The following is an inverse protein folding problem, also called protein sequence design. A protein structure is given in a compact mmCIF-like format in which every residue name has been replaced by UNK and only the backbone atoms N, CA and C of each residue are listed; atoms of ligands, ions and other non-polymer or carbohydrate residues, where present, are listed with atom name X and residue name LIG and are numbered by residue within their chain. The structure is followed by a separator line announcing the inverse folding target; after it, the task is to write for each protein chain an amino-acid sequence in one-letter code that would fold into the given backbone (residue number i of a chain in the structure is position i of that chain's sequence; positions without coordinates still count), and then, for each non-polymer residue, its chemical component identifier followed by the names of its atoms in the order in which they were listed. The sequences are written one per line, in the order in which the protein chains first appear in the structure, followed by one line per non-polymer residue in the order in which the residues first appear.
data_IF_055952905788
#
_entry.id   IF_055952905788
#
_cell.length_a   1.000
_cell.length_b   1.000
_cell.length_c   1.000
_cell.angle_alpha   90.00
_cell.angle_beta   90.00
_cell.angle_gamma   90.00
#
_symmetry.space_group_name_H-M   'P 1'
#
loop_
_entity.id
_entity.type
_entity.pdbx_description
1 polymer ?
#
# COMPACT_ATOMS: atom_id res chain seq x y z
N UNK A 1 -26.97 43.73 32.03
CA UNK A 1 -26.25 43.42 31.06
C UNK A 1 -24.87 43.46 31.03
N UNK A 2 -23.94 42.03 31.12
CA UNK A 2 -22.59 41.77 31.00
C UNK A 2 -22.40 40.16 30.60
N UNK A 3 -22.83 39.98 29.22
CA UNK A 3 -22.42 38.13 29.01
C UNK A 3 -20.95 38.79 28.17
N UNK A 4 -20.11 39.06 28.88
CA UNK A 4 -18.38 38.26 28.33
C UNK A 4 -17.75 37.53 28.74
N UNK A 5 -17.96 36.26 28.45
CA UNK A 5 -17.17 35.03 28.75
C UNK A 5 -16.14 35.01 27.84
N UNK A 6 -14.87 35.62 28.07
CA UNK A 6 -13.89 35.18 27.44
C UNK A 6 -13.87 33.40 26.90
N UNK A 7 -14.42 33.50 26.05
CA UNK A 7 -14.11 31.91 25.19
C UNK A 7 -12.15 31.98 25.57
N UNK A 8 -11.89 30.69 26.05
CA UNK A 8 -10.56 30.38 26.38
C UNK A 8 -10.29 29.60 24.93
N UNK A 9 -9.46 30.70 24.42
CA UNK A 9 -9.32 29.52 22.85
C UNK A 9 -8.88 30.80 21.77
N UNK A 10 -8.37 31.38 22.07
CA UNK A 10 -7.19 32.54 20.91
C UNK A 10 -6.65 31.18 19.52
N UNK A 11 -7.02 31.86 18.41
CA UNK A 11 -6.71 31.28 17.21
C UNK A 11 -5.33 30.39 17.34
N UNK A 12 -5.39 29.15 17.73
CA UNK A 12 -4.42 27.61 17.85
C UNK A 12 -3.50 27.98 16.78
N UNK A 13 -2.03 27.91 17.03
CA UNK A 13 -1.12 27.93 15.81
C UNK A 13 -1.61 26.78 14.97
N UNK A 14 -1.92 26.53 13.42
CA UNK A 14 -1.76 25.43 12.70
C UNK A 14 -0.81 24.09 12.93
N UNK A 15 -0.85 23.20 13.14
CA UNK A 15 -0.29 21.95 13.74
C UNK A 15 0.75 21.88 11.94
N UNK A 16 2.18 21.87 12.30
CA UNK A 16 2.82 21.75 10.72
C UNK A 16 3.62 20.47 11.05
N UNK A 17 3.43 19.59 10.21
CA UNK A 17 3.92 18.64 10.18
C UNK A 17 5.48 18.76 8.98
N UNK A 18 6.67 18.16 9.55
CA UNK A 18 7.52 18.43 8.60
C UNK A 18 7.71 17.20 8.06
N UNK A 19 8.18 16.81 6.53
CA UNK A 19 8.08 15.49 5.94
C UNK A 19 8.66 14.14 6.47
N UNK A 20 9.73 14.33 7.85
CA UNK A 20 9.83 13.28 8.35
C UNK A 20 8.25 12.67 9.56
N UNK A 21 8.12 13.99 10.00
CA UNK A 21 6.88 13.67 10.39
C UNK A 21 5.59 12.85 9.71
N UNK A 22 5.21 13.23 8.51
CA UNK A 22 4.23 13.08 7.46
C UNK A 22 4.76 11.34 7.40
N UNK A 23 5.90 10.77 7.36
CA UNK A 23 6.61 9.68 6.85
C UNK A 23 6.42 8.26 8.19
N UNK A 24 6.70 9.28 9.01
CA UNK A 24 6.52 8.54 10.18
C UNK A 24 4.50 8.43 10.93
N UNK A 25 4.04 9.28 10.21
CA UNK A 25 2.74 8.95 10.40
C UNK A 25 2.55 7.89 9.39
N UNK A 26 2.77 8.27 7.84
CA UNK A 26 2.12 6.59 7.09
C UNK A 26 2.31 5.65 7.14
N UNK A 27 3.76 5.85 8.09
CA UNK A 27 3.79 4.08 8.26
C UNK A 27 3.03 3.44 9.64
N UNK A 28 3.44 4.41 10.47
CA UNK A 28 2.11 3.51 12.02
C UNK A 28 0.89 4.07 11.71
N UNK A 29 0.03 4.45 10.66
CA UNK A 29 -1.45 4.81 10.14
C UNK A 29 -1.03 3.14 9.51
N UNK A 30 -0.01 2.83 8.70
CA UNK A 30 -0.14 1.68 8.30
C UNK A 30 -0.29 0.79 8.83
N UNK A 31 0.69 0.20 9.80
CA UNK A 31 0.99 -0.75 10.70
C UNK A 31 -0.54 -0.91 11.60
N UNK A 32 -1.20 0.04 12.18
CA UNK A 32 -2.66 0.43 12.63
C UNK A 32 -3.29 -0.11 11.79
N UNK A 33 -3.27 -0.49 10.73
CA UNK A 33 -4.38 -0.83 9.65
C UNK A 33 -4.16 -2.28 9.94
N UNK A 34 -2.84 -2.76 9.66
CA UNK A 34 -3.22 -4.48 9.84
C UNK A 34 -3.17 -5.04 11.19
N UNK A 35 -3.64 -4.46 11.93
CA UNK A 35 -4.37 -4.57 13.23
C UNK A 35 -5.90 -4.38 13.39
N UNK A 36 -6.57 -3.66 12.07
CA UNK A 36 -7.97 -3.06 12.20
C UNK A 36 -7.99 -1.60 13.08
N UNK A 37 -7.12 -1.03 13.28
CA UNK A 37 -6.66 0.00 14.41
C UNK A 37 -6.87 1.25 13.51
N UNK A 38 -6.31 1.42 12.32
CA UNK A 38 -6.21 2.71 11.54
C UNK A 38 -6.88 3.42 11.76
N UNK A 39 -8.54 3.68 12.15
CA UNK A 39 -9.09 4.90 12.88
C UNK A 39 -8.85 4.62 14.26
N UNK A 40 -8.60 3.95 14.86
CA UNK A 40 -7.90 4.73 16.42
C UNK A 40 -7.06 5.26 16.94
N UNK A 41 -5.84 4.83 15.33
CA UNK A 41 -4.62 6.02 15.88
C UNK A 41 -4.92 7.15 14.80
N UNK A 42 -6.11 7.45 13.75
CA UNK A 42 -6.35 8.63 13.39
C UNK A 42 -6.81 9.67 14.49
N UNK A 43 -8.10 8.93 15.36
CA UNK A 43 -8.27 9.38 16.53
C UNK A 43 -7.33 10.28 17.53
N UNK A 44 -6.45 9.21 17.96
CA UNK A 44 -5.86 10.02 18.85
C UNK A 44 -4.50 10.59 18.42
N UNK A 45 -4.05 10.57 17.12
CA UNK A 45 -3.06 11.73 16.66
C UNK A 45 -3.60 13.05 16.37
N UNK A 46 -5.16 12.70 16.29
CA UNK A 46 -5.79 13.69 15.63
C UNK A 46 -5.86 14.83 14.41
N UNK A 47 -5.70 12.96 13.52
CA UNK A 47 -5.38 13.21 11.96
C UNK A 47 -6.78 12.75 11.51
N UNK A 48 -6.63 13.86 10.04
CA UNK A 48 -7.77 12.96 8.91
C UNK A 48 -7.46 11.98 8.08
N UNK A 49 -8.58 11.38 7.43
CA UNK A 49 -8.14 10.51 6.37
C UNK A 49 -7.88 10.86 5.41
N UNK A 50 -8.23 12.15 5.18
CA UNK A 50 -7.72 13.32 4.13
C UNK A 50 -6.47 13.56 3.71
N UNK A 51 -5.85 13.43 4.98
CA UNK A 51 -4.46 13.99 5.21
C UNK A 51 -3.13 13.27 4.90
N UNK A 52 -4.12 11.60 5.62
CA UNK A 52 -3.13 10.54 5.19
C UNK A 52 -2.99 10.19 3.44
N UNK A 53 -4.03 10.42 3.06
CA UNK A 53 -4.62 10.41 1.38
C UNK A 53 -3.33 11.26 1.36
N UNK A 54 -3.08 12.66 0.67
CA UNK A 54 -2.60 13.41 0.32
C UNK A 54 -1.23 13.10 0.66
N UNK A 55 -0.90 12.73 2.14
CA UNK A 55 0.40 12.37 2.46
C UNK A 55 0.99 11.30 1.83
N UNK A 56 0.02 10.28 1.50
CA UNK A 56 0.40 8.51 0.59
C UNK A 56 0.95 9.20 -0.98
N UNK A 57 0.22 10.39 -1.72
CA UNK A 57 0.16 10.88 -2.85
C UNK A 57 1.75 11.57 -2.86
N UNK A 58 2.08 12.42 -1.94
CA UNK A 58 3.20 12.97 -1.80
C UNK A 58 4.18 12.34 -1.49
N UNK A 59 4.56 10.76 -0.85
CA UNK A 59 5.25 9.54 -0.55
C UNK A 59 5.87 9.25 -2.24
N UNK A 60 4.58 9.10 -2.62
CA UNK A 60 4.19 8.41 -4.00
C UNK A 60 4.99 8.99 -5.21
N UNK A 61 5.15 10.29 -5.06
CA UNK A 61 5.36 11.10 -6.02
C UNK A 61 7.12 11.66 -5.37
N UNK A 62 7.77 10.64 -4.39
CA UNK A 62 9.02 11.17 -3.95
C UNK A 62 9.27 12.42 -3.28
N UNK A 63 7.99 13.03 -3.00
CA UNK A 63 8.71 14.64 -2.80
C UNK A 63 8.66 14.54 -1.05
N UNK A 64 8.43 13.67 -0.52
CA UNK A 64 8.92 13.47 1.61
C UNK A 64 10.46 12.94 1.60
N UNK A 65 10.85 12.30 0.80
CA UNK A 65 12.11 11.85 0.98
C UNK A 65 13.52 12.90 0.05
N UNK A 66 14.60 12.68 1.27
CA UNK A 66 15.64 13.86 1.34
C UNK A 66 15.01 15.62 1.42
N UNK A 67 14.12 15.95 1.37
CA UNK A 67 13.72 17.39 2.19
C UNK A 67 14.12 17.48 3.42
N UNK A 68 15.18 18.72 3.65
CA UNK A 68 15.52 19.10 5.27
C UNK A 68 13.96 19.47 6.09
N UNK A 69 14.27 18.92 7.19
CA UNK A 69 13.24 19.84 8.32
C UNK A 69 13.10 21.37 7.93
N UNK A 70 11.90 21.46 7.98
CA UNK A 70 11.22 22.85 7.42
C UNK A 70 10.98 22.97 6.06
N UNK A 71 11.15 22.14 4.89
CA UNK A 71 11.04 22.63 3.57
C UNK A 71 9.62 22.21 3.31
N UNK A 72 9.18 23.40 2.61
CA UNK A 72 7.82 23.02 2.36
C UNK A 72 7.40 22.11 1.35
N UNK A 73 6.69 21.49 1.59
CA UNK A 73 6.27 20.27 0.61
C UNK A 73 5.15 20.95 -0.23
N UNK A 74 5.82 21.78 -1.27
CA UNK A 74 4.45 22.52 -2.56
C UNK A 74 3.68 21.79 -3.28
N UNK A 75 2.78 22.17 -4.37
CA UNK A 75 1.64 21.43 -5.12
C UNK A 75 3.27 20.27 -6.18
N UNK A 76 2.65 19.13 -6.31
CA UNK A 76 3.41 18.47 -7.30
C UNK A 76 3.80 19.06 -8.33
N UNK A 77 4.99 18.50 -9.08
CA UNK A 77 5.23 19.07 -10.30
C UNK A 77 4.71 18.31 -11.56
N UNK A 78 4.40 18.40 -12.15
CA UNK A 78 4.20 17.80 -13.65
C UNK A 78 4.98 16.09 -13.70
N UNK A 79 6.78 15.91 -13.53
CA UNK A 79 7.00 15.16 -13.20
C UNK A 79 6.88 14.37 -12.03
N UNK A 80 7.06 14.96 -11.10
CA UNK A 80 6.35 14.26 -10.11
C UNK A 80 4.72 12.77 -9.54
N UNK A 81 3.83 14.00 -10.76
CA UNK A 81 2.19 13.29 -10.93
C UNK A 81 3.25 12.58 -11.95
N UNK A 82 3.62 11.90 -13.00
CA UNK A 82 3.91 11.35 -13.55
C UNK A 82 4.53 10.15 -12.96
N UNK A 83 5.70 10.69 -12.05
CA UNK A 83 6.71 9.34 -11.52
C UNK A 83 5.55 8.28 -10.60
N UNK A 84 4.30 9.30 -9.92
CA UNK A 84 3.24 8.62 -9.50
C UNK A 84 2.37 7.57 -9.97
N UNK A 85 1.91 8.17 -11.15
CA UNK A 85 1.22 7.21 -12.44
C UNK A 85 1.95 6.34 -12.63
N UNK A 86 3.49 6.34 -13.16
CA UNK A 86 3.98 5.32 -13.22
C UNK A 86 4.13 3.97 -12.36
N UNK A 87 4.84 4.49 -10.92
CA UNK A 87 4.84 3.55 -9.95
C UNK A 87 3.44 2.81 -9.43
N UNK A 88 2.16 3.18 -9.87
CA UNK A 88 1.51 2.73 -9.41
C UNK A 88 0.86 1.28 -11.05
N UNK A 89 1.51 2.39 -12.30
CA UNK A 89 0.61 1.23 -13.35
C UNK A 89 2.27 -0.25 -13.23
N UNK A 90 2.97 0.39 -12.77
CA UNK A 90 3.89 -0.61 -12.09
C UNK A 90 3.41 -1.50 -11.34
N UNK A 91 3.24 -1.44 -9.99
CA UNK A 91 2.39 -2.12 -9.06
C UNK A 91 1.41 -2.81 -9.88
N UNK A 92 0.41 -2.18 -10.29
CA UNK A 92 -0.72 -2.88 -11.34
C UNK A 92 -0.04 -3.57 -11.90
N UNK A 93 0.86 -3.89 -12.58
CA UNK A 93 1.36 -4.96 -13.75
C UNK A 93 1.68 -6.06 -13.47
N UNK A 94 2.67 -5.56 -11.87
CA UNK A 94 3.44 -6.72 -11.10
C UNK A 94 2.44 -7.38 -10.78
N UNK A 95 1.15 -6.76 -9.73
CA UNK A 95 0.02 -8.01 -9.19
C UNK A 95 -0.31 -8.64 -10.64
N UNK A 96 -0.40 -8.01 -11.87
CA UNK A 96 -0.81 -9.12 -12.76
C UNK A 96 -0.23 -10.29 -12.97
N UNK A 97 0.85 -9.50 -13.34
CA UNK A 97 1.87 -10.68 -13.26
C UNK A 97 2.26 -11.66 -12.40
N UNK A 98 2.33 -11.47 -11.23
CA UNK A 98 2.30 -12.41 -9.97
C UNK A 98 1.24 -13.33 -9.75
N UNK A 99 0.26 -12.89 -10.03
CA UNK A 99 -1.32 -13.75 -10.35
C UNK A 99 -1.08 -14.62 -11.48
N UNK A 100 -0.53 -14.05 -12.83
CA UNK A 100 -0.77 -15.01 -14.01
C UNK A 100 0.48 -16.68 -13.82
N UNK A 101 1.35 -15.99 -13.07
CA UNK A 101 2.89 -16.92 -12.67
C UNK A 101 2.34 -17.56 -11.75
N UNK A 102 1.24 -17.44 -10.71
CA UNK A 102 0.66 -18.76 -9.36
C UNK A 102 -0.45 -19.50 -10.56
N UNK A 103 -1.31 -19.05 -11.08
CA UNK A 103 -1.91 -19.90 -12.14
C UNK A 103 -0.72 -20.83 -13.06
N UNK A 104 -0.07 -20.35 -13.98
CA UNK A 104 0.96 -21.28 -14.73
C UNK A 104 1.73 -21.97 -13.85
N UNK A 105 1.86 -21.85 -12.58
CA UNK A 105 2.63 -22.47 -11.66
C UNK A 105 1.08 -23.92 -11.18
N UNK A 106 -0.29 -23.56 -11.12
CA UNK A 106 -0.94 -24.70 -10.18
C UNK A 106 -1.50 -25.31 -12.03
N UNK A 107 -1.28 -24.48 -12.89
CA UNK A 107 -1.65 -25.82 -14.21
C UNK A 107 -0.40 -26.74 -14.32
N UNK A 108 0.70 -25.99 -14.27
CA UNK A 108 1.87 -26.92 -14.18
C UNK A 108 2.05 -28.71 -13.40
N UNK A 109 1.36 -28.51 -12.10
CA UNK A 109 1.66 -28.78 -10.48
C UNK A 109 -0.04 -30.11 -11.40
N UNK A 110 -1.00 -29.78 -11.70
CA UNK A 110 -1.91 -30.33 -12.34
C UNK A 110 -1.85 -31.24 -13.74
N UNK A 111 -0.55 -30.69 -14.10
CA UNK A 111 -0.62 -31.75 -15.27
C UNK A 111 0.49 -32.66 -14.70
N UNK A 112 1.77 -32.40 -14.04
CA UNK A 112 2.07 -33.15 -13.59
C UNK A 112 1.03 -34.62 -12.07
N UNK A 113 0.59 -34.11 -12.04
CA UNK A 113 -0.25 -34.83 -11.12
C UNK A 113 -1.36 -36.14 -11.97
N UNK A 114 -1.63 -35.37 -13.35
CA UNK A 114 -2.20 -36.23 -14.43
C UNK A 114 -1.54 -37.03 -15.08
N UNK A 115 0.00 -36.64 -15.19
CA UNK A 115 0.78 -37.67 -15.76
C UNK A 115 1.42 -39.28 -15.08
N UNK A 116 1.00 -38.23 -13.55
CA UNK A 116 1.49 -39.87 -12.53
C UNK A 116 0.44 -40.83 -12.66
N UNK A 117 -0.96 -40.40 -12.38
CA UNK A 117 -2.09 -40.98 -12.80
C UNK A 117 -2.10 -41.43 -13.99
N UNK A 118 -1.28 -41.24 -15.02
CA UNK A 118 -1.95 -42.06 -16.21
C UNK A 118 -0.79 -42.74 -16.16
N UNK A 119 0.46 -42.59 -16.12
CA UNK A 119 1.68 -43.69 -15.61
C UNK A 119 1.11 -44.88 -14.38
N UNK A 120 0.11 -44.53 -13.74
CA UNK A 120 -0.13 -45.36 -12.85
C UNK A 120 -1.53 -46.35 -13.27
N UNK A 121 -1.84 -46.17 -14.22
CA UNK A 121 -3.47 -46.67 -14.54
C UNK A 121 -2.83 -47.51 -15.96
N UNK A 122 -1.86 -47.68 -16.36
CA UNK A 122 -1.42 -48.82 -17.64
C UNK A 122 -0.79 -49.71 -16.75
N UNK A 123 -1.77 -50.89 -17.17
CA UNK A 123 -1.51 -52.27 -17.09
C UNK A 123 -0.53 -53.21 -17.69
N UNK A 124 0.22 -53.62 -16.62
CA UNK A 124 1.43 -54.85 -16.94
C UNK A 124 1.27 -55.94 -18.04
N UNK A 125 0.81 -55.28 -19.14
CA UNK A 125 0.31 -55.92 -20.50
C UNK A 125 1.54 -56.69 -20.89
N UNK A 126 2.22 -57.80 -20.24
CA UNK A 126 3.21 -58.64 -20.82
C UNK A 126 2.64 -59.75 -21.65
N UNK A 127 3.14 -59.69 -22.77
CA UNK A 127 2.21 -60.84 -23.18
C UNK A 127 3.06 -61.55 -22.94
N UNK A 128 2.05 -63.38 -22.31
CA UNK A 128 2.55 -64.11 -21.99
C UNK A 128 2.44 -65.31 -23.07
N UNK A 129 3.72 -65.32 -23.94
CA UNK A 129 4.14 -65.80 -25.01
C UNK A 129 3.64 -67.59 -24.57
N UNK A 130 2.93 -68.16 -25.23
CA UNK A 130 2.81 -69.36 -25.32
C UNK A 130 2.92 -70.51 -26.71
#
# INVERSE_FOLDING_TARGET
MDSTRPRAGGPQRRRSFSPADKLAHLAAYEQACETNDGGGYLRREGLYSSLISEWRKQRDAGVLDGKPAGAKVGRLTAEQVEIARLKRELDKTNKRLTTTEAALEIMGKAHALLESLSESAEPDNKPTKR
#
